data_IF_145252267756
#
_entry.id   IF_145252267756
#
_cell.length_a   1.000
_cell.length_b   1.000
_cell.length_c   1.000
_cell.angle_alpha   90.00
_cell.angle_beta   90.00
_cell.angle_gamma   90.00
#
_symmetry.space_group_name_H-M   'P 1'
#
loop_
_entity.id
_entity.type
_entity.pdbx_description
1 polymer ?
#
# COMPACT_ATOMS: atom_id res chain seq x y z
N UNK A 1 14.11 9.84 6.55
CA UNK A 1 13.40 9.79 5.45
C UNK A 1 12.43 9.06 5.04
N UNK A 2 11.35 9.15 5.13
CA UNK A 2 9.89 7.72 4.83
C UNK A 2 10.78 6.70 3.86
N UNK A 3 10.80 5.18 4.89
CA UNK A 3 10.77 4.73 3.58
C UNK A 3 9.65 4.42 2.41
N UNK A 4 9.76 3.84 1.50
CA UNK A 4 8.63 4.14 0.41
C UNK A 4 7.73 3.38 0.86
N UNK A 5 7.76 1.76 1.64
CA UNK A 5 6.71 1.33 2.35
C UNK A 5 5.93 2.21 3.16
N UNK A 6 6.22 3.17 3.82
CA UNK A 6 5.61 3.81 4.87
C UNK A 6 4.73 5.15 4.12
N UNK A 7 5.31 5.95 2.77
CA UNK A 7 4.52 6.22 1.66
C UNK A 7 3.11 5.23 1.48
N UNK A 8 3.25 4.06 0.89
CA UNK A 8 2.07 3.42 0.73
C UNK A 8 1.04 3.58 1.70
N UNK A 9 1.57 2.90 3.08
CA UNK A 9 0.93 2.42 4.17
C UNK A 9 0.46 4.29 4.24
N UNK A 10 0.54 5.23 4.36
CA UNK A 10 0.60 6.50 5.03
C UNK A 10 -0.61 7.06 3.66
N UNK A 11 -0.45 6.40 2.22
CA UNK A 11 -1.68 6.22 1.04
C UNK A 11 -3.10 5.65 1.37
N UNK A 12 -2.62 4.53 2.07
CA UNK A 12 -3.80 3.30 2.10
C UNK A 12 -4.22 4.25 3.53
N UNK A 13 -3.85 4.44 4.75
CA UNK A 13 -4.69 4.66 6.20
C UNK A 13 -5.52 6.39 5.63
N UNK A 14 -4.82 6.99 4.87
CA UNK A 14 -5.93 8.53 3.88
C UNK A 14 -6.86 8.13 3.26
N UNK A 15 -6.48 7.07 2.32
CA UNK A 15 -7.81 6.82 1.53
C UNK A 15 -8.88 5.84 2.81
N UNK A 16 -8.28 5.08 3.45
CA UNK A 16 -9.84 4.42 4.71
C UNK A 16 -10.46 5.60 5.14
N UNK A 17 -9.65 6.78 5.81
CA UNK A 17 -10.13 8.15 6.48
C UNK A 17 -10.98 8.71 5.59
N UNK A 18 -10.53 8.96 4.26
CA UNK A 18 -11.64 9.50 3.20
C UNK A 18 -12.80 9.21 3.51
N UNK A 19 -12.62 7.56 3.17
CA UNK A 19 -13.61 6.65 2.60
C UNK A 19 -14.70 6.54 3.81
N UNK A 20 -14.07 6.70 5.60
CA UNK A 20 -14.95 6.47 6.45
C UNK A 20 -15.72 7.82 6.43
N UNK A 21 -15.28 9.02 6.23
CA UNK A 21 -15.59 10.46 6.37
C UNK A 21 -16.50 10.82 5.28
N UNK A 22 -16.44 10.41 4.17
CA UNK A 22 -17.61 10.15 2.65
C UNK A 22 -19.18 9.92 3.14
N UNK A 23 -19.57 10.60 3.12
CA UNK A 23 -21.29 10.33 3.06
C UNK A 23 -22.07 9.67 1.72
N UNK A 24 -21.31 9.72 0.17
CA UNK A 24 -21.66 8.88 -0.65
C UNK A 24 -21.46 7.83 -0.72
N UNK A 25 -22.11 7.17 -0.99
CA UNK A 25 -21.98 5.36 -1.25
C UNK A 25 -20.80 5.61 -2.58
N UNK A 26 -21.13 6.07 -3.61
CA UNK A 26 -20.26 6.05 -4.71
C UNK A 26 -18.86 6.79 -4.63
N UNK A 27 -18.78 7.62 -4.26
CA UNK A 27 -17.50 8.53 -3.93
C UNK A 27 -16.54 8.00 -2.66
N UNK A 28 -17.67 6.87 -1.68
CA UNK A 28 -16.46 5.98 -0.42
C UNK A 28 -16.20 4.92 -1.29
N UNK A 29 -17.19 3.74 -2.14
CA UNK A 29 -16.08 3.45 -3.05
C UNK A 29 -15.39 3.29 -3.75
N UNK A 30 -15.38 4.96 -4.69
CA UNK A 30 -14.04 5.26 -5.28
C UNK A 30 -12.66 5.27 -3.88
N UNK A 31 -12.81 5.95 -3.19
CA UNK A 31 -11.84 5.68 -1.76
C UNK A 31 -11.13 4.65 -1.30
N UNK A 32 -12.49 3.59 -1.33
CA UNK A 32 -12.22 2.01 -0.79
C UNK A 32 -10.99 1.74 -1.96
N UNK A 33 -11.40 1.83 -3.66
CA UNK A 33 -11.00 1.24 -4.81
C UNK A 33 -9.62 1.68 -4.84
N UNK A 34 -9.37 3.20 -4.30
CA UNK A 34 -7.89 3.88 -4.36
C UNK A 34 -6.65 2.93 -3.19
N UNK A 35 -7.80 3.08 -1.74
CA UNK A 35 -6.91 2.58 -0.89
C UNK A 35 -6.48 1.10 -1.27
N UNK A 36 -7.61 -0.09 -2.06
CA UNK A 36 -6.76 -1.04 -2.68
C UNK A 36 -6.21 -1.29 -3.77
N UNK A 37 -5.96 -0.38 -4.30
CA UNK A 37 -4.58 -0.29 -5.63
C UNK A 37 -3.39 -0.20 -4.99
N UNK A 38 -3.52 0.93 -4.10
CA UNK A 38 -2.17 1.16 -2.99
C UNK A 38 -1.92 -0.25 -2.04
N UNK A 39 -2.55 -0.95 -1.55
CA UNK A 39 -2.63 -1.92 -1.29
C UNK A 39 -1.82 -2.95 -1.99
N UNK A 40 -2.19 -3.28 -2.92
CA UNK A 40 -1.32 -4.02 -4.04
C UNK A 40 0.06 -3.62 -4.55
N UNK A 41 0.51 -2.19 -4.31
CA UNK A 41 1.28 -1.62 -4.74
C UNK A 41 2.45 -1.73 -3.79
N UNK A 42 1.92 -1.81 -2.40
CA UNK A 42 2.72 -2.36 -1.65
C UNK A 42 3.07 -3.36 -1.03
N UNK A 43 2.00 -4.66 -1.23
CA UNK A 43 2.31 -6.07 -1.42
C UNK A 43 3.31 -6.28 -2.52
N UNK A 44 3.37 -5.67 -3.77
CA UNK A 44 4.19 -6.09 -4.58
C UNK A 44 5.80 -5.07 -4.16
N UNK A 45 5.89 -4.09 -3.86
CA UNK A 45 7.27 -3.97 -3.15
C UNK A 45 7.86 -4.27 -2.07
N UNK A 46 6.50 -4.50 -1.23
CA UNK A 46 7.31 -6.00 0.22
C UNK A 46 7.55 -7.29 -0.93
N UNK A 47 7.14 -7.87 -1.66
CA UNK A 47 7.65 -9.18 -2.42
C UNK A 47 8.87 -8.96 -2.93
N UNK A 48 8.80 -7.57 -3.94
CA UNK A 48 10.03 -7.13 -4.54
C UNK A 48 11.81 -7.32 -3.46
N UNK A 49 11.18 -6.67 -2.29
CA UNK A 49 12.20 -6.54 -1.16
C UNK A 49 12.71 -8.20 -0.92
N UNK A 50 11.48 -8.76 -1.02
CA UNK A 50 11.68 -10.14 -0.60
C UNK A 50 12.78 -10.80 -1.20
N UNK A 51 12.35 -10.82 -2.09
CA UNK A 51 12.98 -11.44 -3.54
C UNK A 51 14.91 -11.15 -3.50
N UNK A 52 15.10 -9.60 -3.74
CA UNK A 52 16.44 -9.02 -3.53
C UNK A 52 16.86 -9.38 -2.42
N UNK A 53 16.65 -9.57 -1.20
CA UNK A 53 17.39 -10.36 0.45
C UNK A 53 17.33 -11.63 0.24
N UNK A 54 16.50 -12.48 -0.65
CA UNK A 54 17.06 -14.09 -1.38
C UNK A 54 17.73 -14.20 -2.14
N UNK A 55 18.24 -13.28 -3.23
CA UNK A 55 18.91 -13.13 -4.07
C UNK A 55 20.38 -13.04 -3.39
N UNK A 56 20.31 -12.28 -2.45
CA UNK A 56 21.70 -11.24 -1.83
C UNK A 56 22.42 -12.58 -0.80
N UNK A 57 21.39 -13.76 -0.55
CA UNK A 57 22.55 -14.72 0.36
C UNK A 57 23.09 -15.73 -0.51
N UNK A 58 23.86 -15.76 -1.37
CA UNK A 58 24.81 -17.11 -1.64
C UNK A 58 24.38 -18.00 -0.46
N UNK A 59 24.32 -19.60 -0.83
CA UNK A 59 24.52 -20.10 -0.03
C UNK A 59 26.00 -20.09 0.84
N UNK A 60 25.74 -20.70 1.81
CA UNK A 60 27.34 -20.79 2.46
C UNK A 60 27.19 -22.65 2.78
#
# INVERSE_FOLDING_TARGET
MMDGEDVYRARIAACLKAADAEPLSQMKARHLAAARSWQALLDAEIERKRSALAERAPDR
#
